data_IF_625827927993
#
_entry.id   IF_625827927993
#
_cell.length_a   1.000
_cell.length_b   1.000
_cell.length_c   1.000
_cell.angle_alpha   90.00
_cell.angle_beta   90.00
_cell.angle_gamma   90.00
#
_symmetry.space_group_name_H-M   'P 1'
#
loop_
_entity.id
_entity.type
_entity.pdbx_description
1 polymer ?
#
# COMPACT_ATOMS: atom_id res chain seq x y z
N UNK A 1 8.01 20.34 -20.11
CA UNK A 1 7.53 20.92 -18.50
C UNK A 1 7.72 19.22 -18.24
N UNK A 2 8.75 19.07 -16.99
CA UNK A 2 8.19 17.52 -15.82
C UNK A 2 7.26 17.65 -15.22
N UNK A 3 6.00 16.57 -15.89
CA UNK A 3 5.09 16.15 -14.99
C UNK A 3 5.80 15.72 -14.11
N UNK A 4 5.66 16.39 -12.91
CA UNK A 4 5.78 16.05 -11.59
C UNK A 4 4.87 15.36 -10.72
N UNK A 5 5.19 14.38 -10.04
CA UNK A 5 4.42 13.32 -9.10
C UNK A 5 3.90 14.19 -7.84
N UNK A 6 2.38 13.81 -8.07
CA UNK A 6 1.86 14.46 -6.24
C UNK A 6 2.00 13.45 -5.50
N UNK A 7 3.57 12.59 -4.78
CA UNK A 7 3.91 11.34 -3.86
C UNK A 7 3.29 11.89 -2.54
N UNK A 8 2.68 13.12 -2.66
CA UNK A 8 2.21 13.43 -0.83
C UNK A 8 1.55 12.24 -0.41
N UNK A 9 2.04 11.72 0.67
CA UNK A 9 0.91 10.87 1.74
C UNK A 9 0.03 11.77 2.49
N UNK A 10 -1.20 10.96 2.17
CA UNK A 10 -2.40 11.08 3.02
C UNK A 10 -2.97 9.97 3.78
N UNK A 11 -3.39 10.75 5.01
CA UNK A 11 -4.21 9.64 6.11
C UNK A 11 -5.69 9.47 4.98
N UNK A 12 -5.13 7.83 4.69
CA UNK A 12 -6.60 7.09 3.55
C UNK A 12 -7.91 6.55 4.98
N UNK A 13 -7.18 5.85 5.93
CA UNK A 13 -7.96 5.61 6.76
C UNK A 13 -7.26 5.03 8.54
N UNK A 14 -7.89 5.15 9.58
CA UNK A 14 -7.64 4.67 10.48
C UNK A 14 -8.58 3.75 11.95
N UNK A 15 -7.79 2.87 11.91
CA UNK A 15 -8.37 1.72 13.16
C UNK A 15 -8.59 1.83 14.79
N UNK A 16 -8.62 1.43 15.73
CA UNK A 16 -8.53 1.14 17.17
C UNK A 16 -8.25 -0.25 17.52
N UNK A 17 -7.48 -0.48 17.96
CA UNK A 17 -6.87 -1.57 18.68
C UNK A 17 -6.56 -1.67 19.99
N UNK A 18 -7.25 -1.95 21.03
CA UNK A 18 -7.01 -1.52 22.48
C UNK A 18 -6.27 0.35 22.30
N UNK A 19 -4.73 0.36 22.66
CA UNK A 19 -4.04 1.42 23.16
C UNK A 19 -3.73 1.68 22.04
N UNK A 20 -3.77 1.13 20.49
CA UNK A 20 -3.23 1.23 19.39
C UNK A 20 -4.04 1.91 18.70
N UNK A 21 -3.97 2.95 17.82
CA UNK A 21 -4.36 3.57 16.51
C UNK A 21 -3.36 3.17 15.60
N UNK A 22 -4.27 2.40 15.18
CA UNK A 22 -3.34 2.10 13.05
C UNK A 22 -3.52 2.77 12.02
N UNK A 23 -2.61 3.45 11.17
CA UNK A 23 -3.12 4.28 10.44
C UNK A 23 -3.00 3.67 9.05
N UNK A 24 -3.41 3.62 7.87
CA UNK A 24 -3.11 3.82 6.30
C UNK A 24 -2.87 5.11 6.07
N UNK A 25 -1.92 5.34 5.42
CA UNK A 25 -1.18 6.71 4.67
C UNK A 25 -0.76 6.01 2.99
N UNK A 26 -1.11 6.59 1.98
CA UNK A 26 -1.27 6.45 0.71
C UNK A 26 -0.98 7.54 0.21
N UNK A 27 0.11 7.60 -1.36
CA UNK A 27 0.51 8.45 -1.89
C UNK A 27 -0.68 9.51 -2.70
N UNK A 28 -1.05 10.49 -2.87
CA UNK A 28 -1.86 10.90 -3.40
C UNK A 28 -1.89 10.35 -5.07
N UNK A 29 -0.84 9.84 -5.72
CA UNK A 29 -0.11 9.89 -6.50
C UNK A 29 0.82 8.75 -6.97
N UNK A 30 0.43 7.26 -7.63
CA UNK A 30 1.73 6.38 -7.97
C UNK A 30 1.71 6.76 -9.20
N UNK A 31 3.15 6.83 -9.31
CA UNK A 31 3.85 7.28 -10.91
C UNK A 31 4.71 5.96 -11.50
N UNK A 32 4.18 5.91 -12.88
CA UNK A 32 4.44 4.97 -13.31
C UNK A 32 4.86 5.34 -14.97
N UNK A 33 5.85 4.64 -15.25
CA UNK A 33 6.71 4.74 -16.40
C UNK A 33 6.33 3.77 -17.52
N UNK A 34 6.25 4.36 -18.88
CA UNK A 34 5.65 3.34 -19.99
C UNK A 34 7.62 2.63 -20.43
N UNK A 35 7.39 1.38 -20.00
CA UNK A 35 8.17 0.98 -21.13
C UNK A 35 8.18 -0.74 -20.88
N UNK A 36 8.93 -1.52 -21.60
CA UNK A 36 8.36 -2.75 -21.99
C UNK A 36 7.63 -3.81 -20.72
N UNK A 37 8.13 -3.24 -19.49
CA UNK A 37 7.14 -3.85 -17.88
C UNK A 37 6.98 -1.97 -17.52
N UNK A 38 5.69 -1.96 -16.91
CA UNK A 38 5.60 -0.72 -16.01
C UNK A 38 6.40 -1.22 -14.84
N UNK A 39 7.26 -0.03 -14.72
CA UNK A 39 8.23 0.38 -13.88
C UNK A 39 7.54 1.63 -12.61
N UNK A 40 7.17 1.24 -11.46
CA UNK A 40 7.32 2.36 -10.32
C UNK A 40 8.29 3.39 -10.22
N UNK A 41 7.83 4.79 -10.33
CA UNK A 41 8.65 5.83 -10.04
C UNK A 41 8.47 6.68 -8.43
N UNK A 42 7.58 5.84 -7.86
CA UNK A 42 7.28 6.34 -6.15
C UNK A 42 7.88 5.51 -5.37
N UNK A 43 8.86 6.17 -4.86
CA UNK A 43 10.06 5.76 -3.41
C UNK A 43 9.31 5.06 -2.40
N UNK A 44 7.81 5.51 -1.91
CA UNK A 44 7.33 5.58 -0.94
C UNK A 44 5.39 5.89 -0.64
N UNK A 45 4.86 4.77 -1.41
CA UNK A 45 3.30 4.98 -2.12
C UNK A 45 2.48 4.40 -0.57
N UNK A 46 2.95 3.71 -0.25
CA UNK A 46 2.06 3.33 0.88
C UNK A 46 2.60 2.70 2.36
N UNK A 47 1.79 3.30 3.09
CA UNK A 47 2.95 2.92 4.60
C UNK A 47 1.64 2.95 5.78
N UNK A 48 1.93 1.65 6.77
CA UNK A 48 1.49 1.61 7.93
C UNK A 48 1.92 2.72 8.97
N UNK A 49 1.32 3.53 9.92
CA UNK A 49 1.72 3.77 10.88
C UNK A 49 1.01 3.49 11.96
N UNK A 50 2.02 2.90 12.92
CA UNK A 50 0.53 2.50 14.29
C UNK A 50 1.14 3.27 15.30
N UNK A 51 0.45 4.09 16.07
CA UNK A 51 0.51 5.12 17.14
C UNK A 51 0.18 4.23 18.28
N UNK A 52 0.60 4.49 19.55
CA UNK A 52 0.28 4.25 20.58
C UNK A 52 -0.12 5.24 21.42
N UNK A 53 -1.63 5.02 22.06
CA UNK A 53 -2.40 6.52 22.39
C UNK A 53 -2.84 5.86 24.08
N UNK A 54 -2.15 4.97 24.56
CA UNK A 54 -2.42 4.42 25.43
C UNK A 54 -1.48 5.10 26.85
N UNK A 55 -1.04 4.93 27.86
CA UNK A 55 -0.46 5.27 28.67
C UNK A 55 0.78 4.41 28.98
N UNK A 56 0.78 3.07 28.55
CA UNK A 56 1.65 2.15 28.86
C UNK A 56 2.47 1.80 27.47
N UNK A 57 3.51 1.63 27.70
CA UNK A 57 4.31 1.59 26.13
C UNK A 57 3.93 0.10 25.92
N UNK A 58 3.98 0.03 24.16
CA UNK A 58 3.53 -1.39 23.58
C UNK A 58 4.74 -2.21 23.28
N UNK A 59 5.04 -3.08 23.10
CA UNK A 59 5.82 -3.91 22.31
C UNK A 59 5.13 -4.68 20.93
N UNK A 60 5.64 -4.35 20.00
CA UNK A 60 4.88 -4.81 18.61
C UNK A 60 5.97 -5.74 17.95
N UNK A 61 5.53 -7.05 17.98
CA UNK A 61 6.42 -7.83 16.98
C UNK A 61 5.53 -7.63 15.53
N UNK A 62 6.52 -7.69 14.33
CA UNK A 62 5.95 -7.61 13.10
C UNK A 62 6.91 -8.50 12.35
N UNK A 63 6.13 -9.52 11.38
CA UNK A 63 6.99 -10.16 10.14
C UNK A 63 7.99 -9.35 9.50
N UNK A 64 8.93 -8.97 8.81
CA UNK A 64 9.32 -7.66 8.02
C UNK A 64 9.29 -8.12 6.59
N UNK A 65 8.95 -8.38 5.57
CA UNK A 65 8.25 -7.59 4.87
C UNK A 65 6.84 -7.83 5.26
N UNK A 66 6.54 -8.77 5.65
CA UNK A 66 4.81 -9.13 5.61
C UNK A 66 3.77 -8.57 6.40
N UNK A 67 4.23 -7.69 7.31
CA UNK A 67 3.49 -7.09 8.43
C UNK A 67 2.36 -6.37 8.01
N UNK A 68 2.45 -6.04 6.20
CA UNK A 68 1.65 -5.51 5.67
C UNK A 68 1.40 -5.79 4.34
N UNK A 69 0.72 -5.98 3.65
CA UNK A 69 0.23 -6.43 2.10
C UNK A 69 -1.02 -5.87 1.72
N UNK A 70 -0.97 -5.94 0.47
CA UNK A 70 -2.14 -5.91 -0.44
C UNK A 70 -3.35 -6.80 -0.29
N UNK A 71 -4.10 -6.80 0.03
CA UNK A 71 -5.18 -8.09 -0.29
C UNK A 71 -6.33 -8.20 -1.38
N UNK A 72 -6.44 -6.96 -1.74
CA UNK A 72 -7.08 -6.74 -2.78
C UNK A 72 -6.74 -5.15 -3.53
N UNK A 73 -7.25 -5.74 -4.83
CA UNK A 73 -7.04 -3.98 -5.71
C UNK A 73 -8.42 -4.03 -6.34
N UNK A 74 -9.34 -2.87 -6.54
CA UNK A 74 -10.31 -2.58 -7.56
C UNK A 74 -10.25 -1.56 -8.36
N UNK A 75 -11.16 -1.44 -9.44
CA UNK A 75 -11.17 -0.06 -10.34
C UNK A 75 -11.84 0.80 -9.36
N UNK A 76 -11.93 1.92 -8.55
CA UNK A 76 -12.73 3.06 -8.10
C UNK A 76 -13.98 3.52 -8.36
N UNK A 77 -13.90 3.34 -9.36
CA UNK A 77 -15.06 3.65 -10.95
C UNK A 77 -15.91 2.53 -10.26
N UNK A 78 -15.52 1.44 -10.74
CA UNK A 78 -16.08 -0.07 -10.25
C UNK A 78 -15.72 -0.89 -8.92
N UNK A 79 -16.40 -0.44 -7.79
CA UNK A 79 -15.53 -1.54 -6.78
C UNK A 79 -16.48 -3.12 -6.18
N UNK A 80 -17.44 -2.93 -7.49
CA UNK A 80 -17.85 -4.47 -7.74
C UNK A 80 -16.80 -5.69 -8.50
N UNK A 81 -15.84 -5.28 -8.72
CA UNK A 81 -14.79 -6.29 -9.61
C UNK A 81 -13.30 -6.16 -9.20
N UNK A 82 -12.97 -7.09 -8.55
CA UNK A 82 -11.88 -7.04 -7.92
C UNK A 82 -10.83 -7.22 -9.43
N UNK A 83 -9.82 -6.90 -9.02
CA UNK A 83 -8.63 -6.29 -10.31
C UNK A 83 -8.29 -8.24 -10.05
N UNK A 84 -7.78 -8.82 -10.70
CA UNK A 84 -6.95 -10.49 -10.63
C UNK A 84 -6.09 -9.95 -10.51
N UNK A 85 -5.53 -10.46 -9.39
CA UNK A 85 -3.62 -10.11 -8.60
C UNK A 85 -3.11 -11.13 -9.34
N UNK A 86 -2.24 -11.60 -9.82
CA UNK A 86 -0.79 -12.61 -9.71
C UNK A 86 -0.66 -12.58 -8.41
N UNK A 87 -0.87 -14.13 -7.71
CA UNK A 87 -0.09 -14.09 -6.24
C UNK A 87 1.21 -13.99 -6.39
N UNK A 88 1.15 -12.57 -5.26
CA UNK A 88 3.11 -12.51 -5.04
C UNK A 88 3.39 -13.70 -4.29
N UNK A 89 4.86 -13.57 -4.52
CA UNK A 89 6.12 -14.28 -4.07
C UNK A 89 5.10 -14.99 -2.72
N UNK A 90 5.26 -16.86 -2.44
CA UNK A 90 4.54 -17.08 -0.97
C UNK A 90 5.83 -16.44 0.01
N UNK A 91 5.20 -16.12 1.24
CA UNK A 91 6.27 -15.52 2.46
C UNK A 91 7.10 -16.61 2.26
N UNK A 92 8.46 -16.24 2.17
CA UNK A 92 9.66 -17.02 2.96
C UNK A 92 9.83 -16.83 4.73
N UNK A 93 10.82 -17.32 4.99
CA UNK A 93 10.87 -17.35 6.63
C UNK A 93 11.27 -16.47 6.77
N UNK A 94 9.87 -15.22 7.38
CA UNK A 94 10.10 -13.90 7.56
C UNK A 94 11.04 -13.27 8.49
N UNK A 95 12.10 -12.58 8.53
CA UNK A 95 12.87 -12.36 10.06
C UNK A 95 11.58 -11.09 10.71
N UNK A 96 11.41 -11.41 11.98
CA UNK A 96 10.79 -10.46 12.71
C UNK A 96 11.21 -9.22 12.81
N UNK A 97 10.68 -8.22 13.27
CA UNK A 97 11.30 -6.66 13.67
C UNK A 97 10.25 -6.65 14.87
N UNK A 98 11.07 -6.50 15.91
CA UNK A 98 10.48 -5.79 17.38
C UNK A 98 10.10 -4.62 17.69
N UNK A 99 9.68 -3.82 18.07
CA UNK A 99 9.53 -2.25 17.72
C UNK A 99 8.71 -1.95 19.49
N UNK A 100 9.52 -1.38 20.10
CA UNK A 100 8.52 -0.61 21.48
C UNK A 100 7.68 0.68 21.16
N UNK A 101 6.83 0.76 21.50
CA UNK A 101 6.49 1.99 21.09
C UNK A 101 5.98 2.75 22.57
N UNK A 102 6.94 3.86 22.56
CA UNK A 102 6.22 4.72 24.38
C UNK A 102 5.07 5.42 23.65
N UNK A 103 4.14 5.73 24.92
CA UNK A 103 3.22 6.35 25.04
C UNK A 103 3.21 7.27 24.05
N UNK A 104 2.18 7.94 23.08
CA UNK A 104 2.00 9.37 22.65
C UNK A 104 3.30 8.92 21.35
N UNK A 105 3.93 7.75 21.19
CA UNK A 105 5.11 7.76 20.21
C UNK A 105 4.26 6.85 19.24
N UNK A 106 4.85 6.77 17.47
CA UNK A 106 4.66 5.86 16.55
C UNK A 106 5.74 5.46 15.75
N UNK A 107 5.29 4.14 15.68
CA UNK A 107 6.25 3.12 14.77
C UNK A 107 5.69 3.11 12.88
N UNK A 108 6.56 3.33 11.89
CA UNK A 108 6.39 3.11 11.02
C UNK A 108 6.60 2.20 9.42
N UNK A 109 5.84 1.29 9.05
CA UNK A 109 6.49 0.17 8.35
C UNK A 109 7.07 0.72 7.36
N UNK A 110 8.10 0.20 6.53
CA UNK A 110 8.88 -0.11 5.68
C UNK A 110 7.97 0.66 4.91
N UNK A 111 8.17 1.08 3.36
CA UNK A 111 7.45 0.98 2.04
C UNK A 111 7.04 0.07 1.70
N UNK A 112 5.83 0.04 1.21
CA UNK A 112 5.61 -1.69 0.23
C UNK A 112 5.88 -0.70 -1.45
N UNK A 113 6.87 -0.48 -1.50
CA UNK A 113 7.41 0.12 -2.77
C UNK A 113 7.66 -1.82 -3.86
N UNK A 114 7.83 -2.40 -3.28
CA UNK A 114 8.48 -3.94 -4.26
C UNK A 114 6.88 -4.27 -4.25
N UNK A 115 6.08 -4.50 -3.78
CA UNK A 115 4.70 -4.75 -3.93
C UNK A 115 3.64 -4.05 -5.05
N UNK A 116 3.77 -3.10 -4.92
CA UNK A 116 3.09 -1.77 -5.46
C UNK A 116 4.06 -1.81 -7.21
N UNK A 117 5.47 -2.30 -6.93
CA UNK A 117 6.10 -2.81 -8.34
C UNK A 117 5.50 -3.67 -9.17
N UNK A 118 5.01 -5.04 -8.49
CA UNK A 118 4.83 -5.64 -9.23
C UNK A 118 3.11 -5.63 -9.86
N UNK A 119 2.26 -5.01 -9.43
CA UNK A 119 0.65 -4.19 -9.25
C UNK A 119 0.71 -3.79 -10.52
N UNK A 120 2.08 -3.06 -10.94
CA UNK A 120 2.14 -1.69 -12.00
C UNK A 120 1.82 -1.75 -12.97
N UNK A 121 1.97 -3.21 -13.95
CA UNK A 121 2.11 -3.49 -15.03
C UNK A 121 0.38 -4.20 -14.89
N UNK A 122 -0.46 -4.67 -13.76
CA UNK A 122 -2.05 -5.32 -13.45
C UNK A 122 -2.86 -4.17 -13.69
N UNK A 123 -2.18 -2.88 -13.23
CA UNK A 123 -2.81 -1.34 -13.11
C UNK A 123 -2.95 -0.96 -14.74
N UNK A 124 -2.09 -1.28 -15.10
CA UNK A 124 -2.08 -0.26 -16.15
C UNK A 124 -1.91 -1.32 -18.22
N UNK A 125 -1.42 -2.61 -18.08
CA UNK A 125 -1.42 -3.65 -18.83
C UNK A 125 -3.05 -4.44 -18.54
N UNK A 126 -3.82 -4.31 -17.64
CA UNK A 126 -5.13 -4.80 -17.29
C UNK A 126 -5.94 -4.75 -18.70
N UNK A 127 -6.12 -5.55 -19.66
CA UNK A 127 -6.14 -5.03 -21.28
C UNK A 127 -8.04 -4.94 -20.89
N UNK A 128 -8.25 -5.89 -19.58
CA UNK A 128 -9.49 -5.86 -19.92
C UNK A 128 -9.80 -5.69 -17.93
N UNK A 129 -11.64 -5.60 -17.49
CA UNK A 129 -11.72 -5.43 -16.78
C UNK A 129 -12.39 -6.80 -15.92
N UNK A 130 -12.68 -7.30 -14.45
CA UNK A 130 -12.61 -8.12 -13.99
C UNK A 130 -14.12 -8.97 -14.83
N UNK A 131 -14.80 -8.26 -15.51
CA UNK A 131 -15.89 -8.57 -16.10
C UNK A 131 -15.61 -8.86 -17.75
N UNK A 132 -14.38 -8.89 -18.38
CA UNK A 132 -13.86 -8.93 -19.45
C UNK A 132 -14.12 -7.84 -20.19
N UNK A 133 -14.11 -6.61 -19.99
CA UNK A 133 -14.22 -5.49 -20.63
C UNK A 133 -13.03 -4.63 -21.09
N UNK A 134 -12.93 -4.47 -22.12
CA UNK A 134 -11.37 -3.41 -22.44
C UNK A 134 -12.15 -2.39 -21.95
N UNK A 135 -10.51 -2.01 -21.11
CA UNK A 135 -10.47 -0.47 -20.79
C UNK A 135 -10.33 0.60 -21.77
N UNK A 136 -10.76 2.03 -21.70
CA UNK A 136 -10.77 2.97 -22.60
C UNK A 136 -9.63 3.70 -22.72
N UNK A 137 -8.97 3.55 -23.53
CA UNK A 137 -7.55 4.26 -23.67
C UNK A 137 -7.14 5.61 -23.35
N UNK A 138 -8.36 6.15 -22.72
CA UNK A 138 -8.14 7.84 -22.08
C UNK A 138 -7.85 7.23 -20.74
N UNK A 139 -8.35 6.10 -19.94
CA UNK A 139 -8.51 5.68 -18.71
C UNK A 139 -6.19 5.63 -18.52
N UNK A 140 -5.94 4.89 -19.49
CA UNK A 140 -4.24 3.98 -19.60
C UNK A 140 -3.67 5.15 -18.45
N UNK A 141 -3.98 6.51 -18.80
CA UNK A 141 -2.86 7.80 -18.31
C UNK A 141 -3.34 8.05 -16.65
N UNK A 142 -4.26 8.29 -16.51
CA UNK A 142 -4.54 8.34 -14.60
C UNK A 142 -6.10 7.49 -14.86
N UNK A 143 -5.65 6.80 -13.10
CA UNK A 143 -7.09 5.96 -13.03
C UNK A 143 -6.75 6.21 -11.42
N UNK A 144 -7.99 5.98 -10.63
CA UNK A 144 -7.87 6.01 -9.47
C UNK A 144 -8.32 4.30 -9.08
N UNK A 145 -7.30 3.61 -8.70
CA UNK A 145 -7.01 2.76 -7.98
C UNK A 145 -7.64 2.45 -6.57
N UNK A 146 -8.04 1.68 -5.87
CA UNK A 146 -8.67 1.32 -4.68
C UNK A 146 -8.22 0.09 -3.98
N UNK A 147 -7.31 -0.03 -2.77
CA UNK A 147 -6.60 -1.11 -2.53
C UNK A 147 -7.03 -1.33 -0.77
N UNK A 148 -7.24 -2.78 -0.57
CA UNK A 148 -7.55 -3.60 0.62
C UNK A 148 -6.05 -3.93 1.37
N UNK A 149 -5.76 -3.15 1.85
CA UNK A 149 -4.41 -3.07 2.93
C UNK A 149 -4.72 -4.60 4.33
N UNK A 150 -3.41 -5.18 4.40
CA UNK A 150 -4.31 -6.13 5.36
C UNK A 150 -2.84 -5.46 5.99
N UNK A 151 -2.50 -5.31 7.59
CA UNK A 151 -1.83 -5.42 8.59
C UNK A 151 -2.02 -6.59 9.73
N UNK A 152 -0.37 -6.99 9.77
CA UNK A 152 -0.64 -7.93 10.99
C UNK A 152 0.82 -8.22 11.51
N UNK A 153 0.18 -7.89 12.73
CA UNK A 153 1.33 -7.83 13.99
C UNK A 153 1.14 -8.84 15.52
N UNK A 154 1.58 -9.25 16.04
CA UNK A 154 1.37 -9.49 17.72
C UNK A 154 2.18 -8.56 18.53
N UNK A 155 0.95 -7.97 19.25
CA UNK A 155 1.06 -6.91 20.44
C UNK A 155 1.52 -7.44 21.60
N UNK A 156 2.40 -6.46 22.52
CA UNK A 156 2.44 -7.50 24.14
C UNK A 156 1.89 -6.02 24.87
N UNK A 157 0.96 -5.56 25.47
CA UNK A 157 0.92 -4.23 26.43
C UNK A 157 0.70 -4.63 27.84
N UNK A 158 1.43 -5.82 28.13
CA UNK A 158 2.22 -6.21 29.60
C UNK A 158 0.89 -7.55 30.20
N UNK A 159 0.39 -8.38 29.47
CA UNK A 159 -0.26 -9.57 29.89
C UNK A 159 0.24 -10.89 28.73
N UNK A 160 1.61 -10.55 27.98
CA UNK A 160 1.77 -11.41 26.91
C UNK A 160 1.56 -10.70 25.33
N UNK A 161 1.72 -11.98 24.50
CA UNK A 161 1.56 -10.94 22.87
C UNK A 161 -0.26 -11.91 22.59
N UNK A 162 -0.67 -10.86 22.40
CA UNK A 162 -2.10 -11.25 21.39
C UNK A 162 -1.44 -10.84 19.78
N UNK A 163 -2.54 -11.78 18.84
CA UNK A 163 -2.35 -11.07 17.59
C UNK A 163 -3.19 -10.07 16.95
N UNK A 164 -2.84 -9.15 16.48
CA UNK A 164 -3.68 -7.67 15.87
C UNK A 164 -3.73 -8.16 14.25
N UNK A 165 -4.54 -8.18 13.98
CA UNK A 165 -4.99 -8.08 12.38
C UNK A 165 -6.01 -7.12 12.02
N UNK A 166 -5.56 -6.28 11.22
CA UNK A 166 -6.46 -4.84 10.89
C UNK A 166 -6.46 -5.14 8.80
N UNK A 167 -8.04 -4.89 8.75
CA UNK A 167 -7.95 -4.48 7.21
C UNK A 167 -8.02 -3.23 7.50
N UNK A 168 -7.25 -2.34 6.20
CA UNK A 168 -7.67 -1.00 6.06
C UNK A 168 -7.72 -1.00 4.30
N UNK A 169 -8.41 0.00 4.02
CA UNK A 169 -8.99 1.04 3.00
C UNK A 169 -8.50 2.15 2.60
N UNK A 170 -8.20 1.75 1.39
CA UNK A 170 -7.62 3.03 0.27
C UNK A 170 -7.84 3.75 -0.98
N UNK A 171 -7.56 4.36 -1.19
CA UNK A 171 -7.14 4.86 -2.82
C UNK A 171 -6.07 5.89 -3.25
N UNK A 172 -5.22 5.29 -4.50
CA UNK A 172 -4.33 6.01 -4.85
C UNK A 172 -4.57 6.61 -6.60
N UNK A 173 -4.10 7.03 -6.74
CA UNK A 173 -4.47 7.43 -8.38
C UNK A 173 -3.13 7.03 -8.94
N UNK A 174 -3.27 6.16 -9.94
CA UNK A 174 -2.61 5.90 -11.04
C UNK A 174 -1.86 6.89 -12.12
N UNK A 175 -0.71 7.08 -12.46
CA UNK A 175 -0.57 8.28 -13.46
C UNK A 175 0.42 7.75 -13.78
N UNK A 176 0.39 7.65 -15.52
CA UNK A 176 1.49 7.60 -16.37
C UNK A 176 1.97 8.66 -16.91
N UNK A 177 3.49 9.05 -16.44
CA UNK A 177 4.25 10.00 -16.89
C UNK A 177 4.82 9.40 -18.40
N UNK A 178 4.85 10.78 -18.93
CA UNK A 178 5.47 10.70 -20.53
C UNK A 178 6.94 10.59 -20.34
N UNK A 179 7.62 9.70 -21.39
CA UNK A 179 8.87 9.70 -21.24
C UNK A 179 9.74 11.29 -21.38
N UNK A 180 10.65 11.14 -20.44
CA UNK A 180 11.24 12.52 -20.73
C UNK A 180 12.24 12.02 -22.00
N UNK A 181 11.98 12.73 -22.87
CA UNK A 181 12.83 12.75 -24.35
C UNK A 181 14.17 13.16 -23.89
N UNK A 182 15.03 12.52 -23.70
CA UNK A 182 16.70 12.74 -23.67
C UNK A 182 16.91 13.69 -24.74
N UNK A 183 17.17 14.94 -24.29
CA UNK A 183 17.34 16.14 -25.81
C UNK A 183 18.63 15.65 -26.22
N UNK A 184 18.83 15.37 -27.37
CA UNK A 184 19.56 15.18 -28.42
C UNK A 184 20.22 16.76 -28.44
#
# INVERSE_FOLDING_TARGET
>A
MNASCDETLTLQETASHGPLTIELWIARELCLQPLPQTTMLSDAPLQVRVKNTGPTPVQLVAAVPDAVFVTRVWDADRPAAPLDMSEGPPPESVPTTTVDIASGEAWETAPLSGYLNFLSPDLLEGTYMGDGTALDPALKLRRVVGLEVRFAASVNSGTGFAPVVQTLKGSIEAVVLPMKQDAQ
#
